data_IF_128884827566
#
_entry.id   IF_128884827566
#
_cell.length_a   1.000
_cell.length_b   1.000
_cell.length_c   1.000
_cell.angle_alpha   90.00
_cell.angle_beta   90.00
_cell.angle_gamma   90.00
#
_symmetry.space_group_name_H-M   'P 1'
#
loop_
_entity.id
_entity.type
_entity.pdbx_description
1 polymer ?
#
# COMPACT_ATOMS: atom_id res chain seq x y z
N UNK A 1 -24.30 20.30 19.24
CA UNK A 1 -25.59 19.33 18.76
C UNK A 1 -25.42 17.87 19.16
N UNK A 2 -26.30 17.10 19.59
CA UNK A 2 -26.11 16.50 19.61
C UNK A 2 -25.92 14.44 18.47
N UNK A 3 -24.73 14.42 18.25
CA UNK A 3 -24.36 13.46 17.25
C UNK A 3 -25.03 12.35 17.55
N UNK A 4 -26.01 11.98 16.94
CA UNK A 4 -27.01 10.68 17.12
C UNK A 4 -25.79 9.52 16.49
N UNK A 5 -25.73 8.37 17.21
CA UNK A 5 -25.18 7.43 16.62
C UNK A 5 -25.48 6.47 16.36
N UNK A 6 -25.38 5.70 15.37
CA UNK A 6 -25.80 4.70 14.54
C UNK A 6 -26.38 3.49 15.89
N UNK A 7 -27.41 2.85 15.51
CA UNK A 7 -28.32 1.89 16.70
C UNK A 7 -27.70 0.55 16.26
N UNK A 8 -27.44 0.03 14.31
CA UNK A 8 -26.84 -0.81 13.53
C UNK A 8 -26.03 -0.76 12.71
N UNK A 9 -25.94 -1.97 12.34
CA UNK A 9 -24.28 -2.15 11.66
C UNK A 9 -22.79 -2.13 12.12
N UNK A 10 -21.93 -1.41 11.40
CA UNK A 10 -20.04 -1.89 11.73
C UNK A 10 -20.28 -0.35 12.78
N UNK A 11 -21.13 0.27 12.22
CA UNK A 11 -20.76 1.85 13.03
C UNK A 11 -21.54 1.98 14.87
N UNK A 12 -22.40 0.72 14.94
CA UNK A 12 -23.19 0.68 16.38
C UNK A 12 -22.08 0.39 17.47
N UNK A 13 -22.48 1.41 18.59
CA UNK A 13 -21.40 0.59 19.86
C UNK A 13 -21.23 -0.98 19.95
N UNK A 14 -22.16 -1.48 20.19
CA UNK A 14 -22.19 -2.77 20.33
C UNK A 14 -20.90 -3.59 19.00
N UNK A 15 -20.61 -2.95 18.29
CA UNK A 15 -19.61 -3.51 17.14
C UNK A 15 -17.93 -2.91 17.32
N UNK A 16 -17.59 -1.83 18.24
CA UNK A 16 -16.59 -1.07 18.45
C UNK A 16 -15.35 -1.83 18.58
N UNK A 17 -15.26 -2.83 18.93
CA UNK A 17 -13.89 -3.78 19.14
C UNK A 17 -13.55 -4.35 17.62
N UNK A 18 -14.62 -4.61 17.30
CA UNK A 18 -14.74 -5.25 15.68
C UNK A 18 -14.36 -4.20 14.74
N UNK A 19 -14.82 -2.75 14.86
CA UNK A 19 -14.16 -1.83 14.03
C UNK A 19 -13.01 -1.63 14.62
N UNK A 20 -12.34 -1.45 15.53
CA UNK A 20 -11.21 -1.25 15.75
C UNK A 20 -10.19 -2.39 15.21
N UNK A 21 -10.42 -3.96 15.29
CA UNK A 21 -9.88 -4.75 14.57
C UNK A 21 -9.65 -4.58 13.07
N UNK A 22 -10.74 -4.20 12.26
CA UNK A 22 -11.05 -3.88 10.84
C UNK A 22 -10.16 -2.92 10.56
N UNK A 23 -10.03 -1.62 11.66
CA UNK A 23 -8.97 -0.50 11.05
C UNK A 23 -7.62 -0.97 11.41
N UNK A 24 -7.36 -1.47 12.25
CA UNK A 24 -6.10 -2.07 12.07
C UNK A 24 -5.79 -2.45 11.12
N UNK A 25 -6.49 -3.94 10.64
CA UNK A 25 -5.81 -4.63 9.27
C UNK A 25 -5.90 -3.73 8.03
N UNK A 26 -7.16 -2.32 7.98
CA UNK A 26 -6.88 -1.78 6.74
C UNK A 26 -6.00 -0.90 7.04
N UNK A 27 -5.17 -0.33 7.98
CA UNK A 27 -3.79 0.47 8.40
C UNK A 27 -3.03 -0.22 7.87
N UNK A 28 -2.67 -1.91 8.26
CA UNK A 28 -1.86 -2.50 7.83
C UNK A 28 -1.74 -2.89 6.05
N UNK A 29 -3.10 -2.83 5.32
CA UNK A 29 -2.95 -2.67 3.87
C UNK A 29 -2.56 -1.59 3.37
N UNK A 30 -2.95 -0.10 3.90
CA UNK A 30 -2.50 0.98 3.30
C UNK A 30 -1.36 1.33 3.79
N UNK A 31 -0.43 0.44 4.31
CA UNK A 31 1.27 0.59 4.56
C UNK A 31 1.87 -0.49 3.56
N UNK A 32 1.52 -1.45 3.52
CA UNK A 32 1.86 -2.20 2.11
C UNK A 32 1.55 -1.81 0.81
N UNK A 33 0.40 -0.96 0.45
CA UNK A 33 0.51 -0.10 -0.66
C UNK A 33 1.07 0.95 -0.50
N UNK A 34 1.62 1.86 0.50
CA UNK A 34 2.40 2.86 0.21
C UNK A 34 4.11 1.95 0.38
N UNK A 35 4.17 1.28 0.87
CA UNK A 35 5.52 0.96 0.71
C UNK A 35 5.85 -0.05 -0.93
N UNK A 36 4.54 0.03 -1.63
CA UNK A 36 4.62 -1.12 -3.08
C UNK A 36 4.56 0.57 -3.96
N UNK A 37 4.21 1.67 -3.37
CA UNK A 37 4.57 3.24 -4.32
C UNK A 37 5.57 3.18 -4.36
N UNK A 38 6.42 3.59 -2.97
CA UNK A 38 8.03 3.52 -2.68
C UNK A 38 8.86 2.93 -3.62
N UNK A 39 8.49 1.33 -3.89
CA UNK A 39 9.16 0.43 -3.85
C UNK A 39 9.41 0.08 -5.69
N UNK A 40 7.93 1.01 -6.40
CA UNK A 40 8.18 0.85 -7.71
C UNK A 40 8.50 2.12 -8.26
N UNK A 41 8.42 3.01 -7.67
CA UNK A 41 9.30 4.36 -7.98
C UNK A 41 10.30 4.09 -8.10
N UNK A 42 11.53 3.60 -7.38
CA UNK A 42 12.56 3.10 -7.36
C UNK A 42 12.94 2.12 -8.50
N UNK A 43 11.60 1.43 -8.81
CA UNK A 43 12.28 0.25 -9.81
C UNK A 43 11.68 1.03 -11.45
N UNK A 44 11.05 1.59 -11.30
CA UNK A 44 10.73 2.19 -12.58
C UNK A 44 12.15 3.08 -12.97
N UNK A 45 12.71 3.72 -11.98
CA UNK A 45 13.39 4.73 -12.13
C UNK A 45 14.78 4.09 -12.67
N UNK A 46 15.24 3.49 -11.79
CA UNK A 46 16.62 2.59 -11.51
C UNK A 46 17.27 1.59 -12.85
N UNK A 47 16.27 0.78 -12.78
CA UNK A 47 16.58 0.17 -14.04
C UNK A 47 17.16 0.31 -15.49
N UNK A 48 18.67 -0.28 -15.97
CA UNK A 48 19.27 0.33 -17.22
C UNK A 48 19.11 -1.12 -17.49
N UNK A 49 19.26 -0.74 -19.42
CA UNK A 49 19.58 -1.42 -20.41
C UNK A 49 18.43 -1.40 -21.35
N UNK A 50 18.08 -2.39 -22.63
CA UNK A 50 17.12 -1.77 -23.49
C UNK A 50 16.20 -2.76 -23.06
N UNK A 51 16.22 -4.08 -22.44
CA UNK A 51 15.31 -4.70 -21.33
C UNK A 51 14.35 -4.26 -20.42
N UNK A 52 14.81 -3.44 -19.96
CA UNK A 52 14.18 -2.62 -18.78
C UNK A 52 13.07 -1.22 -19.37
N UNK A 53 13.51 -1.39 -20.55
CA UNK A 53 11.92 0.01 -20.83
C UNK A 53 10.62 -0.69 -20.59
N UNK A 54 10.53 -1.89 -20.54
CA UNK A 54 9.01 -2.47 -20.59
C UNK A 54 8.50 -2.35 -18.97
N UNK A 55 9.25 -3.10 -18.41
CA UNK A 55 9.55 -2.96 -16.87
C UNK A 55 8.87 -1.96 -16.31
N UNK A 56 9.80 -0.96 -16.61
CA UNK A 56 9.74 0.93 -16.09
C UNK A 56 8.29 1.29 -16.73
N UNK A 57 7.62 1.21 -17.58
CA UNK A 57 6.60 1.62 -18.10
C UNK A 57 5.59 0.71 -17.84
N UNK A 58 5.63 -0.69 -17.66
CA UNK A 58 4.43 -1.34 -16.27
C UNK A 58 4.54 -0.54 -14.99
N UNK A 59 5.82 -0.74 -14.46
CA UNK A 59 5.82 -0.18 -13.03
C UNK A 59 5.64 1.29 -12.84
N UNK A 60 5.42 2.08 -14.26
CA UNK A 60 4.59 3.24 -14.02
C UNK A 60 3.72 3.41 -14.01
N UNK A 61 2.93 2.67 -14.52
CA UNK A 61 1.13 2.48 -14.26
C UNK A 61 0.62 1.77 -13.18
N UNK A 62 1.93 0.88 -12.47
CA UNK A 62 1.38 0.32 -11.29
C UNK A 62 1.65 1.10 -10.07
N UNK A 63 2.49 2.24 -10.26
CA UNK A 63 2.94 3.41 -8.94
C UNK A 63 1.61 4.00 -8.52
N UNK A 64 0.56 4.31 -9.75
CA UNK A 64 -0.22 5.06 -9.93
C UNK A 64 -1.79 3.78 -9.21
N UNK A 65 -2.17 2.80 -9.34
CA UNK A 65 -2.58 1.44 -9.15
C UNK A 65 -2.41 1.58 -7.64
N UNK A 66 -1.35 1.14 -7.16
CA UNK A 66 -1.25 0.95 -5.89
C UNK A 66 -1.40 2.80 -4.84
N UNK A 67 -1.34 3.55 -5.51
CA UNK A 67 -1.53 4.59 -4.66
C UNK A 67 -3.10 4.88 -4.91
N UNK A 68 -3.74 4.46 -5.76
CA UNK A 68 -5.08 4.00 -5.66
C UNK A 68 -5.85 3.70 -4.33
N UNK A 69 -5.01 1.76 -4.27
CA UNK A 69 -5.70 1.22 -3.67
C UNK A 69 -5.18 1.77 -2.00
N UNK A 70 -4.18 2.69 -1.56
CA UNK A 70 -3.88 2.57 -0.47
C UNK A 70 -4.79 4.10 -0.48
N UNK A 71 -5.50 5.01 -0.96
CA UNK A 71 -6.10 5.65 -0.60
C UNK A 71 -7.64 5.23 -0.70
N UNK A 72 -7.93 4.09 -1.36
CA UNK A 72 -9.15 3.56 -1.12
C UNK A 72 -9.00 3.10 0.45
N UNK A 73 -7.81 2.22 0.93
CA UNK A 73 -7.89 1.78 2.86
C UNK A 73 -8.08 3.22 3.73
N UNK A 74 -7.22 4.16 2.87
CA UNK A 74 -7.07 5.32 3.87
C UNK A 74 -8.60 5.77 3.84
N UNK A 75 -9.28 5.92 3.25
CA UNK A 75 -10.77 6.58 2.63
C UNK A 75 -11.62 5.47 3.96
N UNK A 76 -11.61 4.34 3.53
CA UNK A 76 -12.24 3.15 4.53
C UNK A 76 -12.32 2.99 6.34
N UNK A 77 -10.43 3.58 6.50
CA UNK A 77 -10.25 3.70 7.94
C UNK A 77 -10.83 5.11 8.27
N UNK A 78 -11.10 6.01 7.68
CA UNK A 78 -11.69 7.14 8.01
C UNK A 78 -13.15 6.70 8.38
N UNK A 79 -13.82 6.30 6.94
CA UNK A 79 -15.07 5.85 7.22
C UNK A 79 -15.57 4.71 8.74
N UNK A 80 -14.48 4.26 8.86
CA UNK A 80 -14.53 3.56 10.31
C UNK A 80 -14.62 4.58 12.06
N UNK A 81 -13.85 5.63 11.18
CA UNK A 81 -14.04 6.70 12.02
C UNK A 81 -12.44 6.21 13.13
N UNK A 82 -11.26 5.31 12.49
CA UNK A 82 -10.27 5.69 12.72
C UNK A 82 -9.36 6.87 12.09
N UNK A 83 -8.13 6.82 11.89
CA UNK A 83 -7.17 8.36 11.38
C UNK A 83 -6.35 7.27 11.01
N UNK A 84 -5.78 7.77 9.79
CA UNK A 84 -5.00 7.09 8.75
C UNK A 84 -3.61 7.64 9.23
N UNK A 85 -2.55 7.07 9.29
CA UNK A 85 -1.15 7.32 9.91
C UNK A 85 -0.32 7.79 9.01
N UNK A 86 0.78 8.88 9.55
CA UNK A 86 0.93 9.33 8.82
C UNK A 86 2.75 8.74 8.60
N UNK A 87 3.58 9.28 7.81
CA UNK A 87 4.89 8.98 7.59
C UNK A 87 5.85 8.52 8.87
N UNK A 88 5.99 9.76 9.46
CA UNK A 88 6.62 8.68 10.87
C UNK A 88 6.70 7.56 11.74
N UNK A 89 5.35 6.69 11.34
CA UNK A 89 4.42 5.38 11.44
C UNK A 89 5.17 4.92 10.50
N UNK A 90 5.63 4.70 9.92
CA UNK A 90 6.09 3.81 8.34
C UNK A 90 7.39 2.95 8.98
N UNK A 91 6.89 1.60 8.68
CA UNK A 91 8.23 1.01 8.93
C UNK A 91 8.53 -0.21 7.79
N UNK A 92 9.45 -0.52 6.68
CA UNK A 92 9.37 -0.77 5.56
C UNK A 92 9.48 -2.50 6.11
N UNK A 93 8.74 -3.54 4.84
CA UNK A 93 8.58 -5.25 5.77
C UNK A 93 8.87 -5.70 4.04
N UNK A 94 9.03 -5.14 2.89
CA UNK A 94 8.81 -5.77 1.71
C UNK A 94 10.09 -5.73 1.41
N UNK A 95 11.19 -6.71 1.59
CA UNK A 95 12.50 -6.80 1.44
C UNK A 95 12.78 -7.00 0.15
N UNK A 96 11.53 -8.09 -0.30
CA UNK A 96 11.74 -7.89 -2.10
C UNK A 96 11.76 -7.42 -3.39
N UNK A 97 10.46 -6.74 -2.67
CA UNK A 97 11.11 -5.45 -3.74
C UNK A 97 11.90 -3.84 -3.55
N UNK A 98 12.97 -4.07 -2.42
CA UNK A 98 14.16 -3.24 -2.88
C UNK A 98 14.58 -3.27 -3.92
N UNK A 99 15.01 -2.51 -4.93
CA UNK A 99 15.50 -2.07 -5.85
C UNK A 99 17.28 -2.97 -5.61
N UNK A 100 17.37 -3.70 -6.37
CA UNK A 100 18.72 -4.68 -6.90
C UNK A 100 20.56 -3.29 -6.48
N UNK A 101 20.95 -4.41 -6.13
CA UNK A 101 22.09 -3.46 -6.22
C UNK A 101 22.61 -3.24 -7.54
N UNK A 102 22.58 -4.09 -8.68
CA UNK A 102 23.02 -4.07 -9.98
C UNK A 102 21.68 -3.27 -10.90
N UNK A 103 21.79 -2.31 -11.05
CA UNK A 103 20.90 -1.87 -11.99
C UNK A 103 20.02 -2.33 -13.33
N UNK A 104 20.82 -2.93 -13.66
CA UNK A 104 21.19 -4.03 -15.13
C UNK A 104 20.34 -5.70 -14.64
N UNK A 105 20.41 -5.78 -12.90
CA UNK A 105 19.49 -7.08 -12.80
C UNK A 105 17.91 -6.49 -12.86
N UNK A 106 17.50 -6.99 -14.07
CA UNK A 106 16.16 -6.54 -14.38
C UNK A 106 15.35 -7.80 -13.90
N UNK A 107 15.75 -9.17 -13.45
CA UNK A 107 15.35 -10.23 -13.01
C UNK A 107 14.67 -10.22 -11.96
N UNK A 108 16.18 -9.79 -10.90
CA UNK A 108 15.46 -9.60 -9.63
C UNK A 108 13.86 -8.78 -8.91
N UNK A 109 14.07 -7.63 -10.17
CA UNK A 109 12.74 -6.46 -10.37
C UNK A 109 10.99 -7.41 -10.43
N UNK A 110 11.77 -8.01 -11.87
CA UNK A 110 10.36 -9.09 -11.90
C UNK A 110 9.77 -9.83 -11.19
N UNK A 111 10.82 -10.39 -10.38
CA UNK A 111 10.61 -11.79 -9.56
C UNK A 111 10.14 -10.99 -7.90
N UNK A 112 10.67 -9.59 -7.54
CA UNK A 112 10.30 -8.97 -6.42
C UNK A 112 8.84 -8.64 -6.67
N UNK A 113 8.40 -8.02 -7.82
CA UNK A 113 6.89 -7.59 -8.40
C UNK A 113 6.25 -9.07 -8.42
N UNK A 114 6.41 -10.79 -8.65
CA UNK A 114 5.60 -11.35 -8.67
C UNK A 114 5.60 -12.15 -7.12
N UNK A 115 6.56 -11.57 -6.44
CA UNK A 115 6.35 -11.93 -4.84
C UNK A 115 5.09 -11.35 -3.79
N UNK A 116 5.38 -9.66 -4.47
CA UNK A 116 4.24 -9.08 -3.46
C UNK A 116 2.47 -9.12 -4.38
N UNK A 117 2.57 -9.53 -5.47
CA UNK A 117 0.93 -10.11 -5.93
C UNK A 117 0.51 -11.41 -5.67
N UNK A 118 0.92 -12.27 -4.69
CA UNK A 118 0.72 -13.51 -4.26
C UNK A 118 0.61 -13.54 -3.22
#
# INVERSE_FOLDING_TARGET
MSVTRPSSGILAEAHHDKREQIVQLLVQAYWMEMETVMNYMASSINPDGVRAQEIREALEKDIGEELDHARQFAERIKELWGVVPGSLDFTGEQEGLQPPDEQTDIVHVIEGVIAAER
#
